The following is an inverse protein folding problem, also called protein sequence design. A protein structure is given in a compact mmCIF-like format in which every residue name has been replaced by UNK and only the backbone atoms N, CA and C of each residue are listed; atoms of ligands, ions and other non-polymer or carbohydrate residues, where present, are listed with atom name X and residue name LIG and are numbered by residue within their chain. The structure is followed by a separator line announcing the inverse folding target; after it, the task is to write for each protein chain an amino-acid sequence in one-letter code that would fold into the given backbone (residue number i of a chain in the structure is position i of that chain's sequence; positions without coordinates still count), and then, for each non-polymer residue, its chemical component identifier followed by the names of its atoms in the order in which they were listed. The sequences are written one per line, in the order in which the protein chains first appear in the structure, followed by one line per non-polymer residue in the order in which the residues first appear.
data_IF_817173442936
#
_entry.id   IF_817173442936
#
_cell.length_a   1.000
_cell.length_b   1.000
_cell.length_c   1.000
_cell.angle_alpha   90.00
_cell.angle_beta   90.00
_cell.angle_gamma   90.00
#
_symmetry.space_group_name_H-M   'P 1'
#
loop_
_entity.id
_entity.type
_entity.pdbx_description
1 polymer ?
#
# COMPACT_ATOMS: atom_id res chain seq x y z
N UNK A 1 19.58 -11.49 17.67
CA UNK A 1 18.05 -12.22 17.10
C UNK A 1 18.40 -12.26 15.93
N UNK A 2 19.37 -13.54 15.01
CA UNK A 2 19.32 -13.71 14.03
C UNK A 2 18.50 -13.90 13.37
N UNK A 3 17.34 -12.96 12.10
CA UNK A 3 16.84 -13.16 11.42
C UNK A 3 17.16 -14.17 10.37
N UNK A 4 16.24 -15.37 10.52
CA UNK A 4 16.57 -16.43 9.71
C UNK A 4 16.04 -16.01 8.10
N UNK A 5 16.63 -16.04 7.48
CA UNK A 5 16.43 -16.03 6.28
C UNK A 5 16.01 -17.04 5.33
N UNK A 6 15.24 -17.20 5.19
CA UNK A 6 14.65 -18.17 4.48
C UNK A 6 14.22 -17.93 3.06
N UNK A 7 14.16 -19.09 1.97
CA UNK A 7 13.85 -18.86 0.85
C UNK A 7 12.98 -19.22 0.07
N UNK A 8 11.94 -18.40 -0.11
CA UNK A 8 10.28 -18.52 -0.42
C UNK A 8 10.26 -18.50 -1.96
N UNK A 9 9.16 -19.72 -2.14
CA UNK A 9 9.02 -19.87 -3.47
C UNK A 9 7.63 -18.89 -3.89
N UNK A 10 7.31 -17.75 -5.04
CA UNK A 10 6.55 -16.80 -5.04
C UNK A 10 5.99 -16.86 -6.31
N UNK A 11 5.05 -17.11 -7.18
CA UNK A 11 4.19 -17.35 -8.28
C UNK A 11 3.86 -15.89 -8.70
N UNK A 12 4.75 -15.12 -9.97
CA UNK A 12 3.71 -14.03 -10.50
C UNK A 12 3.47 -13.80 -12.08
N UNK A 13 3.13 -13.48 -12.68
CA UNK A 13 2.44 -13.79 -14.02
C UNK A 13 2.62 -15.36 -14.66
N UNK A 14 2.41 -16.15 -14.04
CA UNK A 14 2.70 -17.62 -14.19
C UNK A 14 4.11 -17.81 -14.49
N UNK A 15 4.94 -17.24 -13.88
CA UNK A 15 6.47 -17.58 -13.58
C UNK A 15 6.64 -17.60 -12.03
N UNK A 16 7.31 -18.78 -11.56
CA UNK A 16 8.09 -19.04 -10.25
C UNK A 16 8.86 -18.34 -10.25
N UNK A 17 9.03 -18.06 -8.86
CA UNK A 17 10.54 -16.53 -8.39
C UNK A 17 10.80 -17.46 -6.93
N UNK A 18 12.09 -17.62 -6.77
CA UNK A 18 12.75 -17.78 -5.67
C UNK A 18 13.34 -16.80 -4.56
N UNK A 19 12.98 -15.85 -3.36
CA UNK A 19 13.23 -15.20 -3.11
C UNK A 19 13.99 -15.27 -1.70
N UNK A 20 15.06 -15.17 -1.30
CA UNK A 20 15.94 -14.53 -0.11
C UNK A 20 14.78 -13.71 0.60
N UNK A 21 13.95 -14.25 2.04
CA UNK A 21 12.81 -13.14 3.09
C UNK A 21 13.25 -13.59 4.34
N UNK A 22 13.39 -12.78 4.94
CA UNK A 22 13.15 -12.97 6.82
C UNK A 22 12.37 -13.37 6.90
N UNK A 23 11.76 -14.76 7.91
CA UNK A 23 10.82 -15.08 8.16
C UNK A 23 9.66 -14.28 8.99
N UNK A 24 9.89 -13.58 9.65
CA UNK A 24 9.03 -12.21 9.67
C UNK A 24 8.30 -11.37 8.73
N UNK A 25 8.64 -11.35 7.70
CA UNK A 25 8.90 -10.56 6.52
C UNK A 25 7.74 -11.26 5.58
N UNK A 26 7.74 -12.77 5.94
CA UNK A 26 7.21 -13.22 4.55
C UNK A 26 5.60 -13.64 4.61
N UNK A 27 5.00 -13.21 5.11
CA UNK A 27 3.66 -12.81 4.70
C UNK A 27 3.57 -11.48 4.14
N UNK A 28 4.09 -10.55 4.23
CA UNK A 28 4.04 -9.25 3.45
C UNK A 28 4.84 -9.54 2.42
N UNK A 29 5.33 -10.66 1.93
CA UNK A 29 6.26 -10.45 0.50
C UNK A 29 5.26 -11.56 -0.29
N UNK A 30 4.06 -12.53 0.28
CA UNK A 30 3.18 -13.00 0.17
C UNK A 30 2.23 -12.11 -0.56
N UNK A 31 1.81 -11.19 0.47
CA UNK A 31 0.56 -10.37 -0.02
C UNK A 31 1.06 -9.51 -1.15
N UNK A 32 2.40 -8.86 -1.27
CA UNK A 32 3.20 -7.74 -2.06
C UNK A 32 2.97 -8.81 -3.66
N UNK A 33 3.53 -9.99 -3.54
CA UNK A 33 3.34 -10.69 -4.25
C UNK A 33 2.02 -10.95 -5.40
N UNK A 34 1.38 -11.03 -4.64
CA UNK A 34 -0.08 -11.59 -4.62
C UNK A 34 -0.82 -10.15 -5.85
N UNK A 35 -0.40 -8.89 -5.00
CA UNK A 35 -0.77 -7.89 -5.45
C UNK A 35 -0.42 -7.82 -6.43
N UNK A 36 1.02 -7.61 -6.72
CA UNK A 36 1.44 -7.32 -8.03
C UNK A 36 1.10 -8.75 -9.26
N UNK A 37 0.92 -9.77 -8.94
CA UNK A 37 0.41 -10.35 -10.22
C UNK A 37 -1.25 -10.42 -10.49
N UNK A 38 -1.69 -9.55 -9.77
CA UNK A 38 -2.80 -8.85 -9.76
C UNK A 38 -3.12 -8.18 -10.87
N UNK A 39 -2.25 -6.88 -10.41
CA UNK A 39 -1.90 -5.72 -11.59
C UNK A 39 -1.54 -6.15 -13.05
N UNK A 40 -0.18 -6.87 -12.60
CA UNK A 40 0.42 -7.40 -14.01
C UNK A 40 -0.72 -8.22 -15.24
N UNK A 41 -1.87 -8.88 -14.53
CA UNK A 41 -3.18 -9.41 -15.04
C UNK A 41 -3.81 -8.63 -15.24
N UNK A 42 -4.11 -7.79 -14.31
CA UNK A 42 -4.95 -6.51 -15.46
C UNK A 42 -4.43 -6.31 -16.34
N UNK A 43 -3.87 -5.70 -16.29
CA UNK A 43 -2.99 -4.67 -17.78
C UNK A 43 -2.71 -6.13 -19.02
N UNK A 44 -2.03 -7.33 -18.21
CA UNK A 44 -2.15 -8.37 -19.11
C UNK A 44 -4.12 -8.25 -20.14
N UNK A 45 -4.82 -8.23 -19.36
CA UNK A 45 -6.43 -8.64 -20.15
C UNK A 45 -6.88 -7.66 -20.81
N UNK A 46 -6.16 -6.32 -20.22
CA UNK A 46 -6.72 -4.84 -21.10
C UNK A 46 -6.17 -5.05 -22.83
N UNK A 47 -4.93 -6.19 -22.92
CA UNK A 47 -4.45 -6.69 -24.20
C UNK A 47 -3.51 -4.94 -24.70
N UNK A 48 -3.70 -3.84 -24.19
CA UNK A 48 -3.16 -2.67 -24.54
C UNK A 48 -1.74 -2.57 -24.63
N UNK A 49 -0.94 -3.52 -23.86
CA UNK A 49 0.36 -4.14 -23.47
C UNK A 49 0.72 -5.08 -23.85
N UNK A 50 2.00 -4.91 -24.48
CA UNK A 50 2.31 -6.66 -25.00
C UNK A 50 3.86 -6.70 -24.68
N UNK A 51 4.08 -8.05 -24.08
CA UNK A 51 5.49 -8.08 -23.51
C UNK A 51 5.39 -8.02 -21.89
N UNK A 52 5.86 -9.40 -21.35
CA UNK A 52 5.63 -9.41 -19.55
C UNK A 52 6.49 -8.41 -18.98
N UNK A 53 7.57 -8.30 -19.96
CA UNK A 53 8.61 -6.71 -19.13
C UNK A 53 7.99 -5.78 -19.01
N UNK A 54 7.37 -5.34 -20.36
CA UNK A 54 6.41 -4.15 -20.19
C UNK A 54 5.31 -3.80 -19.16
N UNK A 55 4.60 -5.08 -19.40
CA UNK A 55 3.38 -5.32 -18.52
C UNK A 55 4.17 -5.52 -16.81
N UNK A 56 5.34 -6.18 -16.41
CA UNK A 56 5.89 -5.43 -14.96
C UNK A 56 6.10 -4.58 -14.84
N UNK A 57 6.50 -3.56 -15.69
CA UNK A 57 7.03 -2.01 -15.20
C UNK A 57 5.70 -1.63 -15.12
N UNK A 58 5.19 -1.17 -16.21
CA UNK A 58 3.95 -0.98 -15.83
C UNK A 58 3.14 -1.23 -14.90
N UNK A 59 3.26 -2.38 -14.24
CA UNK A 59 2.27 -2.84 -12.59
C UNK A 59 3.15 -1.98 -11.63
N UNK A 60 4.33 -2.03 -11.81
CA UNK A 60 5.71 -1.37 -10.50
C UNK A 60 4.96 -0.38 -10.84
N UNK A 61 4.81 0.86 -12.12
CA UNK A 61 4.60 2.12 -12.28
C UNK A 61 3.53 2.40 -11.44
N UNK A 62 2.06 1.69 -11.54
CA UNK A 62 1.26 2.05 -10.76
C UNK A 62 0.92 1.59 -9.61
N UNK A 63 2.04 0.50 -8.97
CA UNK A 63 2.13 0.13 -7.63
C UNK A 63 2.80 1.73 -6.83
N UNK A 64 3.27 2.22 -7.09
CA UNK A 64 3.96 2.75 -7.07
C UNK A 64 3.63 4.43 -6.78
N UNK A 65 2.57 4.41 -7.89
CA UNK A 65 1.89 5.56 -7.93
C UNK A 65 0.46 5.98 -7.04
N UNK A 66 0.54 4.45 -6.67
CA UNK A 66 -1.08 4.42 -5.51
C UNK A 66 -0.29 5.00 -4.01
N UNK A 67 0.73 4.33 -4.03
CA UNK A 67 1.52 4.35 -2.26
C UNK A 67 1.98 5.83 -2.54
N UNK A 68 2.29 6.79 -2.87
CA UNK A 68 2.82 7.95 -3.10
C UNK A 68 1.53 8.90 -3.36
N UNK A 69 0.58 8.89 -4.22
CA UNK A 69 -0.64 9.28 -3.66
C UNK A 69 -1.38 8.78 -2.61
N UNK A 70 -1.27 7.96 -1.65
CA UNK A 70 -1.88 7.56 -0.50
C UNK A 70 -1.72 8.40 0.37
N UNK A 71 0.11 8.59 0.33
CA UNK A 71 0.87 9.45 1.44
C UNK A 71 0.55 10.72 1.32
N UNK A 72 0.41 11.27 -0.01
CA UNK A 72 -0.19 12.77 -0.27
C UNK A 72 -1.72 13.27 0.10
N UNK A 73 -2.56 12.10 0.09
CA UNK A 73 -3.66 12.04 1.00
C UNK A 73 -3.44 12.29 2.13
N UNK A 74 -2.66 11.64 3.04
CA UNK A 74 -2.40 11.98 4.54
C UNK A 74 -1.86 13.62 4.64
N UNK A 75 -1.80 14.37 3.94
CA UNK A 75 -1.30 15.29 4.27
C UNK A 75 -2.17 16.42 4.37
N UNK A 76 -3.32 16.85 3.55
CA UNK A 76 -4.24 17.73 3.69
C UNK A 76 -5.67 17.50 4.41
N UNK A 77 -6.09 16.20 3.70
CA UNK A 77 -7.44 15.75 4.54
C UNK A 77 -7.69 15.53 5.94
N UNK A 78 -6.69 14.88 6.61
CA UNK A 78 -6.38 14.73 8.29
C UNK A 78 -5.94 16.44 8.45
N UNK A 79 -5.63 17.38 7.86
CA UNK A 79 -5.59 18.94 8.72
C UNK A 79 -7.40 19.25 8.67
N UNK A 80 -7.97 19.32 7.44
CA UNK A 80 -9.34 19.51 7.88
C UNK A 80 -10.36 18.90 8.90
N UNK A 81 -9.55 17.85 9.56
CA UNK A 81 -10.91 17.12 10.23
C UNK A 81 -10.20 16.79 11.70
N UNK A 82 -8.65 17.27 11.51
CA UNK A 82 -8.00 17.50 12.49
C UNK A 82 -8.90 19.37 13.62
N UNK A 83 -8.68 20.19 12.39
CA UNK A 83 -9.37 21.16 12.43
C UNK A 83 -10.89 21.58 12.68
N UNK A 84 -11.63 19.56 12.86
CA UNK A 84 -12.66 20.24 12.74
C UNK A 84 -12.59 19.77 14.21
N UNK A 85 -11.78 18.38 14.85
CA UNK A 85 -11.85 17.64 15.87
C UNK A 85 -11.53 18.58 17.43
N UNK A 86 -10.75 19.67 16.75
CA UNK A 86 -9.76 20.70 17.60
C UNK A 86 -11.16 21.94 17.85
N UNK A 87 -12.15 22.61 16.77
CA UNK A 87 -12.98 23.29 16.70
C UNK A 87 -14.40 22.36 17.77
N UNK A 88 -14.68 21.30 18.35
CA UNK A 88 -15.36 20.28 18.84
C UNK A 88 -14.86 20.81 20.11
N UNK A 89 -13.75 20.24 20.21
CA UNK A 89 -13.52 20.22 21.25
C UNK A 89 -13.28 21.62 22.08
N UNK A 90 -12.84 22.68 21.38
CA UNK A 90 -13.09 24.12 22.03
C UNK A 90 -14.18 24.40 22.41
N UNK A 91 -15.68 24.05 21.45
CA UNK A 91 -16.53 24.75 21.95
C UNK A 91 -17.72 23.40 23.05
N UNK A 92 -17.06 22.15 23.38
CA UNK A 92 -17.36 21.55 24.70
C UNK A 92 -16.56 22.58 25.63
N UNK A 93 -15.43 22.77 25.32
CA UNK A 93 -14.82 23.29 26.91
C UNK A 93 -15.75 24.65 27.50
N UNK A 94 -16.26 25.32 26.31
CA UNK A 94 -16.38 26.35 26.54
C UNK A 94 -18.27 26.49 26.90
N UNK A 95 -18.71 25.11 26.46
CA UNK A 95 -19.78 25.00 27.10
C UNK A 95 -19.57 24.21 28.60
N UNK A 96 -18.70 23.52 29.12
CA UNK A 96 -18.36 23.03 30.33
C UNK A 96 -18.21 24.25 31.36
N UNK A 97 -17.34 25.04 30.62
CA UNK A 97 -17.32 26.62 31.87
C UNK A 97 -18.16 27.38 32.08
N UNK A 98 -19.62 27.25 31.18
CA UNK A 98 -20.32 28.08 31.10
C UNK A 98 -21.58 27.45 32.37
N UNK A 99 -21.09 26.38 32.58
CA UNK A 99 -22.11 25.96 33.57
C UNK A 99 -22.07 25.90 35.17
N UNK A 100 -21.08 27.10 35.25
CA UNK A 100 -21.07 26.67 36.64
C UNK A 100 -21.77 28.79 37.18
#
# INVERSE_FOLDING_TARGET
MSGNIETVAVKILDKELLISCPRSEMDGLQEAASYLDSKMREIRNSGKVIGAERIAIMAALNIAHEMLQGQSLDSPKNSSLLERIIGLNNKIAEISEGAK
#
